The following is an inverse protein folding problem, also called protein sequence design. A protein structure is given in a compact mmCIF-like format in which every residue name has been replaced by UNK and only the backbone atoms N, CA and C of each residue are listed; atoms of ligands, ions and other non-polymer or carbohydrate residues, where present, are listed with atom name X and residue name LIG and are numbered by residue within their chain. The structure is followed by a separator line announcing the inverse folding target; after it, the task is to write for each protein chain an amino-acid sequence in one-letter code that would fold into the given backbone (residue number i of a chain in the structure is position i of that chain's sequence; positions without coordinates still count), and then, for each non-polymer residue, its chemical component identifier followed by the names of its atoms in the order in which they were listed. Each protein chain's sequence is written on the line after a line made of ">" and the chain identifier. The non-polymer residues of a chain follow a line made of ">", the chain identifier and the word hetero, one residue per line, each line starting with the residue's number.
data_IF_997846817919
#
_entry.id   IF_997846817919
#
_cell.length_a   1.000
_cell.length_b   1.000
_cell.length_c   1.000
_cell.angle_alpha   90.00
_cell.angle_beta   90.00
_cell.angle_gamma   90.00
#
_symmetry.space_group_name_H-M   'P 1'
#
loop_
_entity.id
_entity.type
_entity.pdbx_description
1 polymer ?
#
# COMPACT_ATOMS: atom_id res chain seq x y z
N UNK A 1 9.14 -2.39 1.61
CA UNK A 1 8.37 -1.25 1.11
C UNK A 1 9.23 -0.18 0.58
N UNK A 2 9.55 0.00 -0.30
CA UNK A 2 9.49 0.94 -0.85
C UNK A 2 8.28 2.09 -1.06
N UNK A 3 9.07 3.49 -0.89
CA UNK A 3 7.91 4.24 -1.20
C UNK A 3 8.60 5.77 -2.19
N UNK A 4 7.21 6.02 -3.03
CA UNK A 4 7.92 7.16 -4.19
C UNK A 4 6.79 7.94 -4.25
N UNK A 5 7.55 9.53 -4.60
CA UNK A 5 6.71 10.19 -4.63
C UNK A 5 6.25 11.11 -3.40
N UNK A 6 4.87 11.34 -3.27
CA UNK A 6 4.02 11.52 -2.21
C UNK A 6 4.31 10.97 -1.14
N UNK A 7 3.83 9.60 -1.07
CA UNK A 7 4.22 8.16 0.06
C UNK A 7 5.29 8.47 1.11
N UNK A 8 6.46 9.40 0.01
CA UNK A 8 8.03 9.01 0.84
C UNK A 8 7.97 10.16 2.00
N UNK A 9 7.30 11.38 1.01
CA UNK A 9 6.84 12.58 2.15
C UNK A 9 6.38 12.84 3.13
N UNK A 10 5.14 11.75 2.57
CA UNK A 10 3.75 11.91 3.63
C UNK A 10 4.64 10.35 5.38
N UNK A 11 5.36 10.05 5.01
CA UNK A 11 5.91 8.76 5.70
C UNK A 11 7.33 8.83 6.55
N UNK A 12 8.19 9.86 5.81
CA UNK A 12 9.22 10.35 6.21
C UNK A 12 10.29 9.28 5.96
N UNK A 13 9.93 8.24 5.23
CA UNK A 13 11.25 7.14 5.32
C UNK A 13 11.21 6.82 3.45
N UNK A 14 12.12 6.39 2.94
CA UNK A 14 12.36 6.13 1.67
C UNK A 14 12.05 4.08 1.48
N UNK A 15 12.13 3.57 2.41
CA UNK A 15 12.16 1.97 2.68
C UNK A 15 11.72 1.85 4.27
N UNK A 16 11.19 0.29 4.33
CA UNK A 16 11.19 -0.19 5.16
C UNK A 16 10.67 -1.41 5.25
N UNK A 17 11.71 -2.62 6.41
CA UNK A 17 11.60 -3.52 6.65
C UNK A 17 9.92 -4.00 7.48
N UNK A 18 9.40 -5.21 7.12
CA UNK A 18 8.29 -5.80 8.16
C UNK A 18 8.57 -7.06 8.07
N UNK A 19 8.64 -7.14 9.23
CA UNK A 19 8.16 -9.16 9.79
C UNK A 19 7.09 -9.39 9.77
N UNK A 20 6.40 -9.98 8.57
CA UNK A 20 4.80 -10.45 8.79
C UNK A 20 4.90 -11.81 8.98
N UNK A 21 3.75 -12.72 9.43
CA UNK A 21 3.77 -13.76 9.81
C UNK A 21 3.26 -14.62 8.23
N UNK A 22 4.02 -16.04 7.84
CA UNK A 22 3.69 -16.48 6.46
C UNK A 22 2.11 -16.38 6.00
N UNK A 23 1.69 -16.04 4.86
CA UNK A 23 0.48 -16.08 4.42
C UNK A 23 -0.19 -14.65 4.53
N UNK A 24 0.68 -14.12 5.16
CA UNK A 24 0.22 -12.53 4.81
C UNK A 24 -0.08 -11.55 3.45
N UNK A 25 -0.86 -10.97 3.29
CA UNK A 25 -1.56 -10.53 1.96
C UNK A 25 -0.93 -9.05 1.82
N UNK A 26 -0.85 -8.63 0.49
CA UNK A 26 -0.42 -7.04 0.25
C UNK A 26 -0.98 -6.17 0.81
N UNK A 27 -2.59 -6.70 0.64
CA UNK A 27 -3.62 -5.71 1.44
C UNK A 27 -3.26 -5.63 2.80
N UNK A 28 -3.18 -6.70 3.37
CA UNK A 28 -2.86 -6.89 5.09
C UNK A 28 -1.79 -5.52 5.25
N UNK A 29 -0.38 -5.76 4.48
CA UNK A 29 0.12 -4.93 4.74
C UNK A 29 -0.13 -2.83 4.31
N UNK A 30 -1.05 -3.22 3.57
CA UNK A 30 -1.47 -1.60 3.60
C UNK A 30 -2.80 -1.02 4.31
N UNK A 31 -3.32 -1.47 4.89
CA UNK A 31 -4.66 -1.76 5.61
C UNK A 31 -4.11 -1.87 7.03
N UNK A 32 -2.89 -2.53 7.44
CA UNK A 32 -2.67 -2.86 8.49
C UNK A 32 -1.24 -2.42 9.03
N UNK A 33 -0.46 -2.82 8.86
CA UNK A 33 1.13 -2.89 8.72
C UNK A 33 1.35 -1.52 9.24
N UNK A 34 1.21 -1.00 7.98
CA UNK A 34 2.01 0.51 7.52
C UNK A 34 1.03 1.31 8.30
N UNK A 35 -0.14 1.76 8.48
CA UNK A 35 -1.02 2.38 9.52
C UNK A 35 -0.30 2.14 10.93
N UNK A 36 0.02 0.85 11.36
CA UNK A 36 0.11 0.94 12.88
C UNK A 36 1.74 1.22 12.89
N UNK A 37 2.40 1.02 11.94
CA UNK A 37 3.91 1.57 12.35
C UNK A 37 3.72 2.94 12.55
N UNK A 38 3.08 3.92 10.95
CA UNK A 38 3.16 5.35 11.21
C UNK A 38 1.28 5.57 11.69
N UNK A 39 1.43 5.65 12.66
CA UNK A 39 -0.39 6.35 13.59
C UNK A 39 -0.35 7.48 12.94
N UNK A 40 0.54 8.33 13.20
CA UNK A 40 0.46 9.79 12.71
C UNK A 40 -0.14 10.01 11.37
N UNK A 41 0.68 9.15 10.34
CA UNK A 41 0.25 9.25 9.06
C UNK A 41 -1.07 8.52 8.70
N UNK A 42 -1.08 7.79 9.36
CA UNK A 42 -1.98 6.53 9.08
C UNK A 42 -3.44 7.26 8.26
N UNK A 43 -4.30 7.93 8.43
CA UNK A 43 -5.06 8.99 7.54
C UNK A 43 -4.92 9.40 6.27
N UNK A 44 -3.79 10.15 6.06
CA UNK A 44 -3.64 10.36 5.37
C UNK A 44 -2.89 9.38 3.92
N UNK A 45 -2.22 8.09 4.83
CA UNK A 45 -1.27 6.88 4.03
C UNK A 45 -3.29 6.72 3.43
N UNK A 46 -4.39 6.26 4.19
CA UNK A 46 -5.28 4.90 3.73
C UNK A 46 -6.05 6.38 2.48
N UNK A 47 -5.80 7.58 2.65
CA UNK A 47 -6.48 8.59 1.37
C UNK A 47 -5.72 8.59 0.33
N UNK A 48 -4.71 8.44 0.65
CA UNK A 48 -4.17 8.72 -0.48
C UNK A 48 -3.99 6.91 -1.20
N UNK A 49 -3.48 6.34 -1.06
CA UNK A 49 -3.40 4.92 -1.25
C UNK A 49 -4.72 4.21 -1.76
N UNK A 50 -5.62 4.60 -1.08
CA UNK A 50 -6.87 3.94 -1.32
C UNK A 50 -8.04 5.22 -1.65
N UNK A 51 -9.23 4.34 -2.64
CA UNK A 51 -9.91 5.71 -2.72
C UNK A 51 -11.08 4.82 -1.87
N UNK A 52 -11.04 6.38 -1.34
CA UNK A 52 -12.79 6.49 -0.52
C UNK A 52 -13.86 7.21 -0.43
N UNK A 53 -15.18 6.86 -0.06
CA UNK A 53 -16.10 7.71 -0.15
C UNK A 53 -16.54 7.91 1.71
N UNK A 54 -16.72 9.28 1.57
CA UNK A 54 -17.22 9.39 2.88
C UNK A 54 -16.80 8.94 3.90
N UNK A 55 -15.30 9.11 3.93
CA UNK A 55 -14.35 8.36 5.17
C UNK A 55 -13.89 6.98 4.96
N UNK A 56 -15.19 6.33 4.28
CA UNK A 56 -14.72 4.88 4.25
C UNK A 56 -14.06 4.58 2.61
N UNK A 57 -12.99 3.28 2.63
CA UNK A 57 -12.25 2.52 1.94
C UNK A 57 -13.29 2.28 0.94
N UNK A 58 -13.03 2.62 -0.04
CA UNK A 58 -14.39 1.91 -1.82
C UNK A 58 -13.92 0.59 -1.83
N UNK A 59 -14.94 -0.69 -1.43
CA UNK A 59 -14.46 -1.31 -2.38
C UNK A 59 -15.26 -2.44 -3.30
N UNK A 60 -14.69 -3.28 -4.12
CA UNK A 60 -15.21 -3.58 -5.17
C UNK A 60 -16.35 -5.13 -5.02
N UNK A 61 -16.63 -5.58 -5.81
CA UNK A 61 -17.65 -6.22 -5.30
C UNK A 61 -17.88 -7.59 -4.60
N UNK A 62 -16.27 -8.30 -4.71
CA UNK A 62 -15.67 -9.11 -3.77
C UNK A 62 -15.07 -8.67 -3.12
N UNK A 63 -15.19 -7.24 -1.98
CA UNK A 63 -14.68 -7.23 -1.00
C UNK A 63 -13.16 -6.24 -1.37
N UNK A 64 -12.63 -6.22 -2.37
CA UNK A 64 -11.25 -6.28 -2.31
C UNK A 64 -11.52 -4.59 -2.62
N UNK A 65 -10.43 -3.64 -1.46
CA UNK A 65 -10.13 -2.62 -1.41
C UNK A 65 -9.92 -1.76 -2.86
N UNK A 66 -10.06 -0.76 -3.30
CA UNK A 66 -9.77 -0.05 -4.97
C UNK A 66 -8.70 1.25 -4.12
N UNK A 67 -7.54 0.79 -4.99
CA UNK A 67 -6.31 1.79 -5.23
C UNK A 67 -6.75 2.54 -6.15
N UNK A 68 -6.24 4.09 -5.33
CA UNK A 68 -6.32 5.62 -5.77
C UNK A 68 -5.28 5.82 -6.68
N UNK A 69 -5.10 5.32 -7.96
CA UNK A 69 -3.90 5.87 -9.19
C UNK A 69 -2.74 5.58 -8.17
N UNK A 70 -2.42 4.13 -7.37
CA UNK A 70 -1.14 3.77 -7.23
C UNK A 70 -0.79 3.03 -7.90
N UNK A 71 0.83 2.46 -8.39
CA UNK A 71 1.14 1.68 -8.85
C UNK A 71 2.02 0.86 -8.24
N UNK A 72 1.73 -0.53 -7.77
CA UNK A 72 2.54 -1.71 -6.84
C UNK A 72 2.79 -2.47 -7.61
N UNK A 73 4.47 -2.96 -7.69
CA UNK A 73 5.39 -3.12 -7.90
C UNK A 73 5.90 -4.62 -7.02
N UNK A 74 6.03 -5.56 -7.25
CA UNK A 74 6.72 -7.05 -6.75
C UNK A 74 7.31 -7.49 -7.46
N UNK A 75 8.73 -7.66 -7.68
CA UNK A 75 9.39 -8.24 -8.60
C UNK A 75 9.03 -8.01 -10.15
N UNK A 76 9.00 -6.51 -10.52
CA UNK A 76 9.03 -6.31 -11.73
C UNK A 76 7.24 -6.90 -12.05
N UNK A 77 6.90 -7.30 -11.10
CA UNK A 77 4.64 -7.29 -11.76
C UNK A 77 4.21 -6.75 -11.01
N UNK A 78 2.88 -6.37 -11.10
CA UNK A 78 1.80 -5.81 -10.79
C UNK A 78 0.87 -6.77 -9.57
N UNK A 79 1.01 -6.91 -8.65
CA UNK A 79 0.70 -7.68 -7.96
C UNK A 79 -0.78 -7.54 -7.88
N UNK A 80 -1.56 -8.65 -7.09
CA UNK A 80 -2.98 -8.47 -6.75
C UNK A 80 -3.04 -8.05 -5.61
N UNK A 81 -3.97 -7.49 -4.44
CA UNK A 81 -4.31 -6.99 -3.13
C UNK A 81 -3.82 -8.10 -2.48
N UNK A 82 -4.90 -9.53 -2.80
CA UNK A 82 -4.98 -10.84 -1.90
C UNK A 82 -3.99 -11.55 -2.20
N UNK A 83 -2.48 -11.50 -2.98
CA UNK A 83 -1.99 -11.91 -2.90
C UNK A 83 -0.61 -12.14 -1.83
N UNK A 84 -0.40 -13.39 -1.25
CA UNK A 84 0.20 -13.62 0.03
C UNK A 84 1.70 -13.39 -0.46
N UNK A 85 2.73 -12.67 0.44
CA UNK A 85 3.65 -12.08 0.54
C UNK A 85 4.68 -13.42 0.57
N UNK A 86 5.83 -13.19 0.27
CA UNK A 86 6.97 -14.42 0.24
C UNK A 86 8.27 -13.78 1.18
N UNK A 87 8.70 -14.43 1.75
CA UNK A 87 10.45 -13.60 2.38
C UNK A 87 11.31 -13.09 1.31
N UNK A 88 11.57 -11.75 1.69
CA UNK A 88 12.21 -11.41 0.48
C UNK A 88 11.62 -10.70 -0.41
N UNK A 89 10.14 -10.44 -0.88
CA UNK A 89 9.48 -9.66 -1.71
C UNK A 89 9.71 -8.11 -1.71
N UNK A 90 10.30 -7.38 -2.22
CA UNK A 90 10.22 -5.86 -2.28
C UNK A 90 9.10 -5.14 -3.28
N UNK A 91 8.17 -4.76 -2.20
CA UNK A 91 7.19 -4.18 -2.85
C UNK A 91 7.36 -2.53 -2.94
N UNK A 92 7.44 -2.30 -4.25
CA UNK A 92 7.38 -0.92 -4.70
C UNK A 92 6.19 0.36 -4.81
N UNK A 93 5.81 0.78 -3.95
CA UNK A 93 4.67 2.10 -4.27
C UNK A 93 4.80 3.16 -4.58
N UNK A 94 4.08 4.08 -6.30
CA UNK A 94 4.36 4.49 -6.38
C UNK A 94 3.57 5.22 -7.47
N UNK A 95 3.24 7.15 -7.46
CA UNK A 95 1.88 7.45 -8.71
C UNK A 95 2.39 6.49 -9.62
N UNK A 96 1.17 7.12 -10.82
CA UNK A 96 1.39 6.27 -11.58
C UNK A 96 2.23 6.98 -13.00
N UNK A 97 2.73 7.10 -13.86
CA UNK A 97 3.47 7.81 -14.96
C UNK A 97 2.64 8.90 -15.20
N UNK A 98 3.39 10.07 -15.23
CA UNK A 98 2.78 11.34 -16.23
C UNK A 98 1.57 11.56 -15.86
N UNK A 99 0.86 11.17 -14.03
CA UNK A 99 0.16 11.53 -13.38
C UNK A 99 0.42 12.70 -12.76
N UNK A 100 1.86 13.34 -13.19
CA UNK A 100 2.27 14.40 -12.15
C UNK A 100 1.78 14.79 -11.02
#
# INVERSE_FOLDING_TARGET
>A
MRYFGKLREQLGVKAEEYEVKEGTTLEEILLIYVPQRHKQSSDIWIETVFRTVRGKIARSKDGTPVLKNQLIIIGGKSPRLRDKLKEGDEVAIMPPFGGG
#
